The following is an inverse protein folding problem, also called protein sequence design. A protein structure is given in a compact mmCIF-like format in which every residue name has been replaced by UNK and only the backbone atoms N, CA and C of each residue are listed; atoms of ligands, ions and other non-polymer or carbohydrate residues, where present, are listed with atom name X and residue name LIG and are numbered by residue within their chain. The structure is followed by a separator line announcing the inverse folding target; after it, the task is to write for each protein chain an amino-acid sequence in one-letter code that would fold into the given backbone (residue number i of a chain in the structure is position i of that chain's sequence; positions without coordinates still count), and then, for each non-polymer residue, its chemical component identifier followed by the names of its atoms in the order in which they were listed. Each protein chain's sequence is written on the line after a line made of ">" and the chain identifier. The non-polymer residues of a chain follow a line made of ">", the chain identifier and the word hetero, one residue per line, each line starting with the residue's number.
data_IF_534947638119
#
_entry.id   IF_534947638119
#
_cell.length_a   1.000
_cell.length_b   1.000
_cell.length_c   1.000
_cell.angle_alpha   90.00
_cell.angle_beta   90.00
_cell.angle_gamma   90.00
#
_symmetry.space_group_name_H-M   'P 1'
#
loop_
_entity.id
_entity.type
_entity.pdbx_description
1 polymer ?
#
# COMPACT_ATOMS: atom_id res chain seq x y z
N UNK A 1 -18.93 12.71 43.63
CA UNK A 1 -19.57 12.17 42.76
C UNK A 1 -19.65 12.67 41.18
N UNK A 2 -18.46 13.30 40.84
CA UNK A 2 -18.16 14.20 39.06
C UNK A 2 -16.79 13.57 38.84
N UNK A 3 -15.78 13.40 39.76
CA UNK A 3 -14.31 12.33 39.57
C UNK A 3 -14.94 10.76 39.24
N UNK A 4 -15.78 10.47 40.02
CA UNK A 4 -15.46 8.67 40.21
C UNK A 4 -16.20 8.65 38.76
N UNK A 5 -17.18 9.47 38.16
CA UNK A 5 -18.00 9.55 36.92
C UNK A 5 -16.68 9.33 35.29
N UNK A 6 -16.09 10.52 36.17
CA UNK A 6 -14.93 10.64 34.98
C UNK A 6 -14.09 9.29 34.62
N UNK A 7 -13.40 8.55 36.05
CA UNK A 7 -12.99 7.44 36.56
C UNK A 7 -13.61 6.73 35.76
N UNK A 8 -14.76 6.30 35.52
CA UNK A 8 -15.58 4.81 34.96
C UNK A 8 -15.35 4.89 33.95
N UNK A 9 -15.23 6.34 33.39
CA UNK A 9 -15.43 7.03 31.54
C UNK A 9 -14.14 6.41 31.28
N UNK A 10 -12.90 6.79 31.59
CA UNK A 10 -11.54 5.99 31.58
C UNK A 10 -11.16 4.68 31.56
N UNK A 11 -12.05 4.65 32.67
CA UNK A 11 -12.03 2.39 32.88
C UNK A 11 -13.39 2.03 31.76
N UNK A 12 -14.28 2.49 31.05
CA UNK A 12 -14.99 2.37 30.02
C UNK A 12 -14.64 2.34 28.76
N UNK A 13 -13.37 2.52 28.78
CA UNK A 13 -12.87 2.54 27.25
C UNK A 13 -12.59 0.90 27.11
N UNK A 14 -13.58 0.05 26.91
CA UNK A 14 -13.67 -1.45 26.33
C UNK A 14 -12.86 -1.29 25.38
N UNK A 15 -12.17 -2.45 24.79
CA UNK A 15 -11.03 -2.05 23.75
C UNK A 15 -12.07 -1.48 22.38
N UNK A 16 -11.15 -0.57 22.41
CA UNK A 16 -11.67 -0.11 21.46
C UNK A 16 -11.50 -1.04 19.82
N UNK A 17 -12.17 -1.53 19.28
CA UNK A 17 -11.86 -2.27 18.13
C UNK A 17 -10.92 -1.61 16.88
N UNK A 18 -9.83 -2.90 17.03
CA UNK A 18 -9.00 -2.36 15.81
C UNK A 18 -9.81 -1.74 14.77
N UNK A 19 -9.02 -0.49 13.65
CA UNK A 19 -9.29 -0.64 12.41
C UNK A 19 -9.53 -1.89 11.53
N UNK A 20 -8.28 -2.88 11.49
CA UNK A 20 -8.91 -3.82 10.84
C UNK A 20 -9.93 -4.46 11.20
N UNK A 21 -10.47 -4.60 12.38
CA UNK A 21 -11.52 -5.47 12.68
C UNK A 21 -13.05 -4.73 12.19
N UNK A 22 -12.60 -3.42 12.49
CA UNK A 22 -13.91 -2.60 11.85
C UNK A 22 -13.88 -2.76 10.47
N UNK A 23 -13.08 -2.34 9.82
CA UNK A 23 -13.13 -2.89 8.27
C UNK A 23 -13.09 -4.08 7.73
N UNK A 24 -12.93 -5.10 8.34
CA UNK A 24 -13.40 -6.25 8.12
C UNK A 24 -14.91 -6.49 8.09
N UNK A 25 -15.86 -5.89 8.73
CA UNK A 25 -17.10 -5.96 8.68
C UNK A 25 -17.48 -5.19 7.98
N UNK A 26 -16.76 -4.27 6.97
CA UNK A 26 -17.64 -3.42 6.51
C UNK A 26 -17.51 -3.94 5.02
N UNK A 27 -18.51 -3.81 3.86
CA UNK A 27 -18.48 -4.07 2.36
C UNK A 27 -17.96 -2.91 1.84
N UNK A 28 -17.24 -2.65 0.57
CA UNK A 28 -16.54 -1.56 -0.10
C UNK A 28 -17.31 -0.80 -0.41
N UNK A 29 -18.55 -1.00 -0.11
CA UNK A 29 -19.51 0.25 -0.29
C UNK A 29 -19.66 1.21 0.44
N UNK A 30 -19.92 0.75 2.40
CA UNK A 30 -19.79 1.16 2.88
C UNK A 30 -18.58 2.08 3.40
N UNK A 31 -17.30 1.09 2.78
CA UNK A 31 -15.91 2.04 2.91
C UNK A 31 -16.47 2.86 2.21
N UNK A 32 -16.45 3.46 0.78
CA UNK A 32 -16.02 4.58 0.24
C UNK A 32 -17.70 5.50 0.75
N UNK A 33 -18.63 4.96 1.36
CA UNK A 33 -19.98 6.05 1.96
C UNK A 33 -19.13 6.49 3.33
N UNK A 34 -17.55 5.93 3.97
CA UNK A 34 -17.15 6.46 5.24
C UNK A 34 -16.58 7.36 4.99
N UNK A 35 -15.79 7.12 3.75
CA UNK A 35 -14.19 7.86 3.55
C UNK A 35 -14.68 9.22 2.26
N UNK A 36 -15.97 8.94 1.43
CA UNK A 36 -15.63 9.86 0.23
C UNK A 36 -16.20 11.21 1.00
N UNK A 37 -17.25 11.54 1.47
CA UNK A 37 -17.82 12.26 2.42
C UNK A 37 -17.20 13.42 3.06
N UNK A 38 -15.85 12.38 3.39
CA UNK A 38 -15.33 13.44 4.32
C UNK A 38 -13.79 13.81 3.03
N UNK A 39 -13.27 13.14 2.49
CA UNK A 39 -11.84 13.46 1.47
C UNK A 39 -12.63 14.03 0.52
N UNK A 40 -13.14 13.46 -0.15
CA UNK A 40 -13.49 13.89 -2.24
C UNK A 40 -13.78 15.48 -2.07
N UNK A 41 -14.40 16.23 -1.20
CA UNK A 41 -14.30 17.30 -1.65
C UNK A 41 -12.95 17.92 -0.84
N UNK A 42 -12.24 17.63 -0.39
CA UNK A 42 -10.23 17.73 -0.31
C UNK A 42 -9.86 17.33 -1.74
N UNK A 43 -9.96 16.23 -1.63
CA UNK A 43 -9.13 15.69 -2.91
C UNK A 43 -9.70 14.36 -2.98
N UNK A 44 -10.30 14.23 -4.29
CA UNK A 44 -10.35 12.57 -5.12
C UNK A 44 -9.46 11.96 -4.67
N UNK A 45 -8.06 12.36 -5.34
CA UNK A 45 -7.23 11.19 -5.42
C UNK A 45 -6.58 10.81 -4.04
N UNK A 46 -7.18 11.68 -2.78
CA UNK A 46 -6.74 11.06 -1.72
C UNK A 46 -7.89 10.08 -1.32
N UNK A 47 -8.93 10.65 -1.30
CA UNK A 47 -9.88 9.56 -1.15
C UNK A 47 -9.75 8.39 -1.44
N UNK A 48 -9.68 8.24 -2.79
CA UNK A 48 -9.45 6.48 -3.73
C UNK A 48 -8.41 6.32 -3.04
N UNK A 49 -6.93 6.68 -2.47
CA UNK A 49 -5.82 6.66 -1.83
C UNK A 49 -6.51 5.83 -0.79
N UNK A 50 -7.08 6.66 0.44
CA UNK A 50 -7.79 5.90 1.62
C UNK A 50 -8.82 4.75 1.41
N UNK A 51 -9.54 5.03 0.06
CA UNK A 51 -10.36 3.46 0.23
C UNK A 51 -9.35 2.57 -0.51
N UNK A 52 -8.23 2.17 -1.17
CA UNK A 52 -7.30 1.44 -1.14
C UNK A 52 -6.56 0.94 -0.54
N UNK A 53 -6.13 1.86 0.25
CA UNK A 53 -5.69 1.47 1.78
C UNK A 53 -6.25 0.58 2.61
N UNK A 54 -7.35 1.04 3.19
CA UNK A 54 -8.86 0.04 3.85
C UNK A 54 -8.68 -1.06 3.15
N UNK A 55 -9.00 -1.27 1.87
CA UNK A 55 -9.32 -2.50 1.06
C UNK A 55 -7.84 -3.71 1.11
N UNK A 56 -6.66 -2.64 1.14
CA UNK A 56 -5.60 -3.63 1.59
C UNK A 56 -5.41 -4.20 3.11
N UNK A 57 -5.86 -3.12 4.05
CA UNK A 57 -6.25 -4.30 5.03
C UNK A 57 -7.12 -5.30 5.49
N UNK A 58 -8.44 -4.79 4.53
CA UNK A 58 -9.50 -6.29 4.62
C UNK A 58 -8.83 -7.22 4.13
N UNK A 59 -8.06 -7.52 2.72
CA UNK A 59 -7.61 -8.33 2.45
C UNK A 59 -6.60 -8.72 3.13
N UNK A 60 -5.89 -8.21 4.24
CA UNK A 60 -4.81 -8.91 4.89
C UNK A 60 -5.52 -9.63 5.77
N UNK A 61 -6.89 -9.51 6.05
CA UNK A 61 -7.61 -10.35 7.10
C UNK A 61 -7.47 -11.40 6.36
N UNK A 62 -8.11 -11.62 5.18
CA UNK A 62 -8.68 -12.89 4.45
C UNK A 62 -7.69 -14.42 4.25
N UNK A 63 -5.61 -13.90 4.77
CA UNK A 63 -5.12 -14.54 4.73
C UNK A 63 -4.48 -15.03 3.38
N UNK A 64 -5.52 -14.72 2.44
CA UNK A 64 -4.84 -15.09 0.90
C UNK A 64 -3.60 -14.14 0.70
N UNK A 65 -2.49 -14.27 0.53
CA UNK A 65 -1.18 -13.64 0.09
C UNK A 65 -1.57 -12.73 -1.50
N UNK A 66 -2.22 -13.47 -2.60
CA UNK A 66 -2.38 -13.14 -3.64
C UNK A 66 -3.43 -11.88 -3.70
N UNK A 67 -4.44 -12.14 -2.77
CA UNK A 67 -5.50 -10.98 -2.58
C UNK A 67 -4.66 -9.48 -1.72
N UNK A 68 -3.99 -9.87 -0.85
CA UNK A 68 -3.32 -8.86 -0.23
C UNK A 68 -2.51 -8.59 -0.95
N UNK A 69 -1.63 -8.87 -1.79
CA UNK A 69 -1.00 -8.20 -3.03
C UNK A 69 -1.79 -7.11 -4.15
N UNK A 70 -2.60 -7.57 -4.70
CA UNK A 70 -3.24 -7.14 -5.60
C UNK A 70 -3.89 -5.77 -4.89
N UNK A 71 -4.58 -6.21 -3.61
CA UNK A 71 -5.22 -4.80 -3.35
C UNK A 71 -4.06 -3.98 -2.96
N UNK A 72 -3.27 -4.30 -2.14
CA UNK A 72 -1.89 -3.30 -2.33
C UNK A 72 -1.19 -2.92 -3.12
N UNK A 73 -1.16 -4.02 -4.54
CA UNK A 73 -1.07 -3.29 -5.96
C UNK A 73 -1.67 -1.84 -6.19
N UNK A 74 -2.99 -1.72 -6.23
CA UNK A 74 -3.72 -1.24 -6.33
C UNK A 74 -3.56 0.68 -5.42
N UNK A 75 -3.35 0.01 -4.07
CA UNK A 75 -2.93 1.07 -3.13
C UNK A 75 -1.47 2.14 -3.25
N UNK A 76 -0.56 0.74 -4.18
CA UNK A 76 1.00 1.11 -4.59
C UNK A 76 0.62 2.08 -5.72
N UNK A 77 -0.13 2.00 -6.21
CA UNK A 77 0.02 2.26 -7.96
C UNK A 77 -1.05 3.78 -8.02
N UNK A 78 -1.68 4.26 -6.76
CA UNK A 78 -2.21 5.25 -6.68
C UNK A 78 -1.26 6.47 -6.52
N UNK A 79 -2.10 7.57 -7.25
CA UNK A 79 -1.88 8.90 -8.00
C UNK A 79 -0.86 9.44 -6.51
N UNK A 80 -1.71 9.75 -5.55
CA UNK A 80 -1.29 9.98 -4.19
C UNK A 80 0.15 9.17 -3.65
N UNK A 81 0.18 7.86 -3.74
CA UNK A 81 0.82 7.51 -2.56
C UNK A 81 2.53 7.34 -3.40
N UNK A 82 2.77 7.57 -4.64
CA UNK A 82 3.76 7.97 -5.00
C UNK A 82 4.41 9.37 -4.79
N UNK A 83 3.62 10.51 -4.41
CA UNK A 83 4.03 11.36 -3.62
C UNK A 83 4.64 10.90 -1.95
N UNK A 84 3.85 9.87 -1.38
CA UNK A 84 4.71 9.97 0.08
C UNK A 84 5.83 9.29 -0.16
N UNK A 85 6.92 9.77 -0.41
CA UNK A 85 8.58 9.37 -1.09
C UNK A 85 8.89 8.44 0.15
N UNK A 86 8.60 8.90 1.26
CA UNK A 86 9.11 8.01 2.08
C UNK A 86 8.26 6.41 2.64
N UNK A 87 6.77 6.51 2.01
CA UNK A 87 6.00 5.59 2.25
C UNK A 87 5.92 4.05 1.11
N UNK A 88 6.31 5.12 -0.26
CA UNK A 88 6.19 4.22 -1.22
C UNK A 88 8.04 3.73 -1.70
N UNK A 89 8.85 3.99 -0.63
CA UNK A 89 10.32 3.68 -0.47
C UNK A 89 10.10 2.12 0.51
N UNK A 90 9.33 2.50 1.30
CA UNK A 90 9.39 1.19 2.23
C UNK A 90 8.03 -0.32 1.75
N UNK A 91 7.11 0.46 0.95
CA UNK A 91 6.26 -0.05 0.51
C UNK A 91 6.96 -0.68 -0.77
N UNK A 92 7.97 -0.38 -1.68
CA UNK A 92 8.74 -1.28 -2.70
C UNK A 92 9.37 -2.08 -2.27
N UNK A 93 9.78 -2.33 -1.21
CA UNK A 93 10.61 -3.33 -0.39
C UNK A 93 9.62 -4.30 0.05
N UNK A 94 8.30 -4.43 0.84
CA UNK A 94 7.56 -5.53 1.00
C UNK A 94 6.58 -5.92 -0.45
N UNK A 95 6.86 -5.21 -1.12
CA UNK A 95 5.98 -5.34 -1.91
C UNK A 95 6.14 -6.07 -2.86
N UNK A 96 8.04 -6.46 -2.87
CA UNK A 96 8.86 -6.99 -3.98
C UNK A 96 8.89 -8.71 -2.97
N UNK A 97 8.50 -8.33 -1.97
CA UNK A 97 8.93 -9.60 -0.73
C UNK A 97 8.01 -10.27 -0.87
N UNK A 98 6.69 -9.30 -0.80
CA UNK A 98 5.32 -10.26 -1.28
C UNK A 98 4.85 -10.77 -2.29
N UNK A 99 5.54 -10.07 -3.47
CA UNK A 99 5.57 -10.41 -4.77
C UNK A 99 6.17 -12.49 -4.78
N UNK A 100 7.05 -11.88 -3.99
CA UNK A 100 8.20 -13.52 -4.34
C UNK A 100 7.75 -14.56 -3.58
N UNK A 101 7.71 -13.93 -1.97
CA UNK A 101 6.44 -14.66 -1.39
C UNK A 101 5.59 -15.75 -2.45
N UNK A 102 4.45 -14.70 -2.83
CA UNK A 102 3.19 -15.48 -3.37
C UNK A 102 3.39 -16.21 -4.41
N UNK A 103 4.51 -15.88 -5.50
CA UNK A 103 4.97 -16.82 -6.62
C UNK A 103 5.63 -17.83 -6.31
N UNK A 104 6.02 -18.15 -5.40
CA UNK A 104 6.69 -19.19 -4.26
C UNK A 104 5.31 -20.27 -4.01
N UNK A 105 4.58 -19.37 -3.59
CA UNK A 105 4.10 -20.45 -2.61
C UNK A 105 2.32 -20.90 -3.53
N UNK A 106 2.13 -20.22 -4.21
CA UNK A 106 1.17 -20.33 -5.12
C UNK A 106 1.62 -21.22 -6.67
N UNK A 107 2.55 -21.59 -6.76
CA UNK A 107 3.29 -21.94 -8.26
C UNK A 107 2.21 -21.29 -9.37
N UNK A 108 2.38 -20.36 -9.49
CA UNK A 108 1.39 -20.11 -10.61
C UNK A 108 1.88 -20.82 -12.31
N UNK A 109 0.60 -20.61 -13.52
CA UNK A 109 1.05 -21.50 -14.58
C UNK A 109 1.93 -20.82 -15.25
N UNK A 110 2.35 -19.25 -15.08
CA UNK A 110 3.27 -18.15 -15.83
C UNK A 110 4.25 -18.29 -14.80
N UNK A 111 5.69 -18.75 -15.34
CA UNK A 111 6.38 -18.60 -14.02
C UNK A 111 6.54 -16.86 -13.67
N UNK A 112 6.48 -16.79 -12.28
CA UNK A 112 6.68 -15.85 -11.41
C UNK A 112 5.72 -14.51 -11.61
N UNK A 113 4.62 -14.63 -12.06
CA UNK A 113 3.62 -14.03 -12.17
C UNK A 113 3.23 -12.00 -11.68
N UNK A 114 3.21 -12.55 -10.16
CA UNK A 114 3.50 -11.23 -9.30
C UNK A 114 4.80 -10.60 -9.47
N UNK A 115 5.87 -11.23 -9.38
CA UNK A 115 7.25 -10.70 -9.96
C UNK A 115 7.30 -9.32 -10.98
N UNK A 116 6.71 -10.14 -12.29
CA UNK A 116 6.20 -9.40 -13.19
C UNK A 116 5.27 -7.91 -13.23
N UNK A 117 4.32 -7.97 -12.13
CA UNK A 117 3.50 -7.03 -12.05
C UNK A 117 4.56 -5.99 -11.27
N UNK A 118 5.24 -6.15 -9.96
CA UNK A 118 5.85 -5.51 -9.24
C UNK A 118 7.29 -5.03 -10.01
N UNK A 119 7.80 -5.38 -10.93
CA UNK A 119 8.88 -5.01 -12.00
C UNK A 119 8.34 -3.67 -12.76
N UNK A 120 6.82 -3.96 -13.12
CA UNK A 120 5.94 -2.77 -14.04
C UNK A 120 5.76 -1.74 -12.98
N UNK A 121 5.20 -2.09 -11.94
CA UNK A 121 5.31 -0.81 -10.79
C UNK A 121 6.74 -0.14 -10.61
N UNK A 122 7.24 -0.48 -10.01
CA UNK A 122 8.81 -0.41 -9.74
C UNK A 122 9.31 0.71 -11.14
N UNK A 123 9.27 -0.18 -12.25
CA UNK A 123 9.80 1.11 -13.66
C UNK A 123 8.94 2.42 -13.67
N UNK A 124 7.83 2.68 -13.21
CA UNK A 124 6.47 3.50 -13.25
C UNK A 124 6.91 4.24 -12.08
N UNK A 125 7.81 4.16 -10.65
CA UNK A 125 7.80 4.96 -9.61
C UNK A 125 9.07 5.42 -9.70
N UNK A 126 9.78 4.47 -10.42
CA UNK A 126 11.23 4.79 -10.74
C UNK A 126 11.18 5.78 -11.99
N UNK A 127 10.44 5.81 -13.04
CA UNK A 127 10.28 6.88 -13.94
C UNK A 127 9.86 8.37 -13.14
N UNK A 128 8.58 8.29 -12.34
CA UNK A 128 8.16 9.72 -11.36
C UNK A 128 9.53 10.03 -10.93
N UNK A 129 10.03 9.17 -10.17
CA UNK A 129 10.93 9.84 -9.33
C UNK A 129 11.97 10.48 -10.33
N UNK A 130 12.45 10.01 -11.43
CA UNK A 130 13.71 10.51 -12.12
C UNK A 130 12.83 11.94 -13.13
N UNK A 131 11.66 12.02 -13.19
CA UNK A 131 11.13 13.36 -13.52
C UNK A 131 11.52 14.26 -12.52
N UNK A 132 11.22 13.80 -11.70
CA UNK A 132 10.80 14.67 -10.82
C UNK A 132 11.96 16.25 -10.86
N UNK A 133 11.84 17.41 -10.89
CA UNK A 133 12.74 18.33 -10.97
C UNK A 133 12.99 19.48 -9.72
N UNK A 134 11.86 18.98 -9.15
CA UNK A 134 12.05 19.79 -7.67
C UNK A 134 13.47 19.52 -7.10
N UNK A 135 13.59 20.63 -6.35
CA UNK A 135 15.26 21.12 -5.16
C UNK A 135 15.60 19.59 -4.28
N UNK A 136 16.45 19.18 -4.32
CA UNK A 136 16.79 17.90 -3.56
C UNK A 136 16.06 17.62 -2.32
N UNK A 137 15.83 18.86 -1.34
CA UNK A 137 15.48 18.94 -0.10
C UNK A 137 13.51 18.52 0.03
N UNK A 138 13.42 18.68 -1.45
CA UNK A 138 11.53 17.90 -1.34
C UNK A 138 11.36 16.97 -2.64
N UNK A 139 12.41 16.92 -2.87
CA UNK A 139 12.40 16.02 -4.15
C UNK A 139 12.10 14.36 -3.91
N UNK A 140 11.42 14.30 -5.05
CA UNK A 140 11.08 12.14 -4.79
C UNK A 140 12.40 11.92 -5.25
N UNK A 141 13.56 12.30 -6.05
CA UNK A 141 14.76 11.42 -6.26
C UNK A 141 15.49 11.03 -5.35
N UNK A 142 15.29 11.14 -3.88
CA UNK A 142 15.49 10.77 -2.48
C UNK A 142 15.48 9.39 -2.12
N UNK A 143 14.17 8.79 -2.83
CA UNK A 143 13.83 7.52 -2.40
C UNK A 143 14.56 6.54 -4.15
N UNK A 144 15.18 7.58 -4.92
CA UNK A 144 15.21 6.69 -6.59
C UNK A 144 16.17 5.64 -6.27
N UNK A 145 17.50 5.63 -5.63
CA UNK A 145 18.16 4.36 -5.38
C UNK A 145 17.59 3.11 -5.01
N UNK A 146 16.65 3.37 -4.00
CA UNK A 146 16.08 2.42 -2.92
C UNK A 146 15.27 1.52 -3.73
N UNK A 147 14.51 2.61 -5.05
CA UNK A 147 13.28 2.20 -5.44
C UNK A 147 14.17 1.14 -7.13
N UNK A 148 15.25 1.51 -7.32
CA UNK A 148 16.32 0.73 -8.55
C UNK A 148 16.42 -0.27 -7.70
N UNK A 149 17.40 -0.11 -6.93
CA UNK A 149 18.14 -1.64 -6.17
C UNK A 149 16.90 -2.59 -6.11
N UNK A 150 15.24 -2.42 -5.83
CA UNK A 150 14.54 -3.24 -5.81
C UNK A 150 13.92 -3.93 -7.35
N UNK A 151 14.01 -2.82 -8.18
CA UNK A 151 13.74 -3.13 -9.71
C UNK A 151 15.35 -3.96 -10.13
N UNK A 152 16.48 -4.03 -9.64
CA UNK A 152 17.18 -4.63 -9.90
C UNK A 152 17.20 -5.69 -9.43
N UNK A 153 16.49 -5.99 -8.19
CA UNK A 153 16.22 -7.16 -7.30
C UNK A 153 15.03 -8.24 -7.66
N UNK A 154 14.15 -7.64 -8.62
CA UNK A 154 13.11 -8.13 -9.13
C UNK A 154 13.58 -8.69 -10.64
N UNK A 155 14.10 -7.98 -11.26
CA UNK A 155 14.70 -8.29 -12.70
C UNK A 155 16.36 -9.93 -12.85
N UNK A 156 16.51 -9.61 -11.38
CA UNK A 156 17.56 -10.84 -11.02
C UNK A 156 16.82 -12.35 -11.01
N UNK A 157 15.49 -11.78 -9.83
CA UNK A 157 14.73 -13.60 -9.97
C UNK A 157 14.45 -13.57 -11.25
N UNK A 158 13.82 -12.41 -12.02
CA UNK A 158 12.88 -13.11 -13.41
C UNK A 158 14.27 -13.70 -14.79
N UNK A 159 15.17 -13.86 -14.00
CA UNK A 159 16.39 -14.29 -14.76
C UNK A 159 16.35 -12.82 -16.58
N UNK A 160 15.94 -11.93 -16.31
CA UNK A 160 15.89 -11.44 -17.43
C UNK A 160 16.86 -10.00 -17.21
N UNK A 161 18.03 -9.82 -17.94
CA UNK A 161 18.90 -8.94 -17.90
C UNK A 161 18.69 -7.40 -18.52
N UNK A 162 17.66 -7.48 -19.77
CA UNK A 162 17.06 -6.62 -20.69
C UNK A 162 16.43 -6.04 -19.54
N UNK A 163 16.85 -4.39 -19.24
CA UNK A 163 16.70 -3.23 -18.81
C UNK A 163 15.82 -2.74 -19.62
#
# INVERSE_FOLDING_TARGET
>A
NALEAWQNEQFNLGSEPSLGSVVNNMSMEQIEKAVNPVLEDISYSLAETTVNYLAAIQSFSCCDGRLYFDALSEFYSGQDTVFMVPLIVELSDYMVYLAFDVDMHYHFKSKAKKANIIARLLTRVFNIMLADRSPIGTSKRQGIFRVTNMAFKVYFKLNTTRL
#
